data_IF_669204687837
#
_entry.id   IF_669204687837
#
_cell.length_a   1.000
_cell.length_b   1.000
_cell.length_c   1.000
_cell.angle_alpha   90.00
_cell.angle_beta   90.00
_cell.angle_gamma   90.00
#
_symmetry.space_group_name_H-M   'P 1'
#
loop_
_entity.id
_entity.type
_entity.pdbx_description
1 polymer ?
#
# COMPACT_ATOMS: atom_id res chain seq x y z
N UNK A 1 -21.70 -21.68 15.71
CA UNK A 1 -21.63 -20.21 15.04
C UNK A 1 -20.83 -20.07 13.93
N UNK A 2 -21.67 -20.93 12.38
CA UNK A 2 -21.67 -21.44 11.27
C UNK A 2 -21.43 -19.68 10.41
N UNK A 3 -20.62 -19.27 10.05
CA UNK A 3 -20.48 -18.37 9.37
C UNK A 3 -20.95 -18.54 7.53
N UNK A 4 -21.42 -18.09 7.00
CA UNK A 4 -22.11 -18.40 5.50
C UNK A 4 -21.33 -17.47 4.43
N UNK A 5 -20.65 -18.38 3.76
CA UNK A 5 -20.27 -17.36 2.69
C UNK A 5 -20.70 -16.78 1.52
N UNK A 6 -21.00 -15.59 1.32
CA UNK A 6 -21.42 -15.13 0.07
C UNK A 6 -20.33 -14.78 -1.10
N UNK A 7 -20.94 -15.85 -1.79
CA UNK A 7 -20.78 -15.49 -3.11
C UNK A 7 -21.70 -14.64 -3.86
N UNK A 8 -21.02 -14.02 -4.52
CA UNK A 8 -21.93 -13.23 -5.79
C UNK A 8 -21.01 -12.98 -6.94
N UNK A 9 -21.27 -14.03 -7.81
CA UNK A 9 -22.93 -13.65 -8.91
C UNK A 9 -22.51 -13.50 -9.89
N UNK A 10 -21.73 -14.25 -10.84
CA UNK A 10 -21.91 -13.78 -12.33
C UNK A 10 -22.62 -13.51 -13.06
N UNK A 11 -23.23 -12.67 -13.95
CA UNK A 11 -24.19 -12.11 -14.82
C UNK A 11 -23.45 -11.17 -16.25
N UNK A 12 -23.80 -11.65 -17.07
CA UNK A 12 -22.90 -11.39 -18.80
C UNK A 12 -23.73 -9.91 -19.10
N UNK A 13 -23.51 -8.77 -19.33
CA UNK A 13 -24.17 -8.37 -20.30
C UNK A 13 -22.65 -7.56 -21.65
N UNK A 14 -22.96 -8.01 -22.81
CA UNK A 14 -22.41 -7.54 -24.11
C UNK A 14 -22.92 -5.72 -23.89
N UNK A 15 -22.34 -5.35 -24.57
CA UNK A 15 -22.45 -4.16 -25.72
C UNK A 15 -21.53 -4.15 -26.17
N UNK A 16 -21.34 -4.22 -27.56
CA UNK A 16 -20.08 -3.87 -27.99
C UNK A 16 -19.97 -2.10 -28.95
N UNK A 17 -18.62 -2.00 -28.81
CA UNK A 17 -18.17 -0.80 -29.42
C UNK A 17 -17.06 -1.20 -30.51
N UNK A 18 -17.64 -1.73 -31.38
CA UNK A 18 -16.08 -1.82 -32.83
C UNK A 18 -15.96 -0.64 -33.24
N UNK A 19 -14.48 -0.63 -33.24
CA UNK A 19 -13.84 0.15 -33.63
C UNK A 19 -12.54 -0.10 -34.60
N UNK A 20 -12.45 -0.97 -34.89
CA UNK A 20 -11.69 -1.61 -36.39
C UNK A 20 -11.60 -0.78 -37.46
N UNK A 21 -11.05 0.22 -37.12
CA UNK A 21 -10.39 1.13 -38.24
C UNK A 21 -9.41 0.36 -39.27
N UNK A 22 -9.92 -0.97 -39.93
CA UNK A 22 -9.11 -1.67 -40.62
C UNK A 22 -9.27 -0.91 -42.00
N UNK A 23 -8.22 0.02 -42.77
CA UNK A 23 -7.87 0.53 -44.24
C UNK A 23 -6.68 -0.59 -44.85
N UNK A 24 -7.86 -0.99 -45.69
CA UNK A 24 -7.42 -1.85 -46.50
C UNK A 24 -7.51 -1.17 -47.68
N UNK A 25 -6.52 -1.07 -49.05
CA UNK A 25 -7.08 -1.27 -50.37
C UNK A 25 -6.88 0.24 -50.86
N UNK A 26 -5.95 1.05 -50.96
CA UNK A 26 -5.75 1.87 -52.95
C UNK A 26 -4.67 0.87 -53.18
N UNK A 27 -4.64 0.38 -54.53
CA UNK A 27 -3.87 -0.16 -55.53
C UNK A 27 -3.11 1.43 -56.40
N UNK A 28 -1.81 1.53 -56.50
CA UNK A 28 -1.47 2.20 -57.31
C UNK A 28 -1.70 2.93 -58.82
N UNK A 29 -1.44 3.77 -59.20
CA UNK A 29 -0.56 3.46 -60.39
C UNK A 29 0.23 4.82 -60.47
N UNK A 30 1.61 3.85 -61.17
CA UNK A 30 3.02 4.69 -61.17
C UNK A 30 3.24 6.06 -61.60
N UNK A 31 4.22 6.64 -61.33
CA UNK A 31 4.52 7.53 -61.57
C UNK A 31 6.04 8.21 -60.88
N UNK A 32 7.08 7.72 -61.86
CA UNK A 32 8.26 8.57 -62.03
C UNK A 32 8.35 9.46 -61.68
N UNK A 33 9.16 10.28 -61.07
CA UNK A 33 9.39 11.80 -60.87
C UNK A 33 10.16 11.86 -59.37
N UNK A 34 11.84 11.73 -59.77
CA UNK A 34 12.93 12.75 -58.81
C UNK A 34 12.50 12.59 -57.11
N UNK A 35 13.93 12.66 -57.06
CA UNK A 35 14.41 12.91 -55.45
C UNK A 35 14.15 14.68 -55.11
N UNK A 36 13.18 15.00 -54.04
CA UNK A 36 13.66 16.07 -53.57
C UNK A 36 12.54 17.03 -53.22
N UNK A 37 11.72 16.27 -51.89
CA UNK A 37 11.24 17.48 -50.74
C UNK A 37 10.18 16.31 -49.83
N UNK A 38 11.14 16.55 -48.57
CA UNK A 38 10.27 15.97 -47.61
C UNK A 38 8.29 16.65 -47.58
N UNK A 39 7.82 16.46 -48.11
CA UNK A 39 6.65 17.03 -48.17
C UNK A 39 6.30 16.90 -46.37
N UNK A 40 5.80 17.78 -45.68
CA UNK A 40 5.46 17.61 -44.30
C UNK A 40 4.07 16.43 -44.13
N UNK A 41 4.48 14.92 -44.00
CA UNK A 41 3.49 14.25 -43.84
C UNK A 41 2.50 14.76 -42.80
N UNK A 42 1.53 15.18 -42.40
CA UNK A 42 0.69 15.34 -41.38
C UNK A 42 0.30 14.77 -40.10
N UNK A 43 1.80 15.04 -38.90
CA UNK A 43 1.86 14.79 -38.19
C UNK A 43 -0.33 14.22 -37.29
N UNK A 44 0.10 12.71 -36.84
CA UNK A 44 -0.84 12.36 -35.93
C UNK A 44 -1.22 13.23 -34.75
N UNK A 45 -2.23 13.88 -34.31
CA UNK A 45 -2.25 14.56 -32.97
C UNK A 45 -1.68 13.83 -31.75
N UNK A 46 -1.43 12.70 -31.67
CA UNK A 46 -0.58 11.48 -30.61
C UNK A 46 0.82 11.92 -30.94
N UNK A 47 1.00 12.16 -32.03
CA UNK A 47 2.77 12.11 -32.18
C UNK A 47 3.05 13.28 -31.71
N UNK A 48 2.11 14.81 -32.05
CA UNK A 48 2.32 15.92 -31.85
C UNK A 48 2.43 16.08 -29.93
N UNK A 49 1.66 15.29 -29.68
CA UNK A 49 1.54 15.29 -27.73
C UNK A 49 2.68 15.08 -27.24
N UNK A 50 2.85 13.53 -27.89
CA UNK A 50 4.66 13.15 -27.61
C UNK A 50 5.81 13.37 -27.65
N UNK A 51 5.62 14.03 -28.62
CA UNK A 51 7.02 15.41 -29.05
C UNK A 51 7.07 16.46 -27.95
N UNK A 52 5.98 17.29 -27.97
CA UNK A 52 5.96 18.19 -26.93
C UNK A 52 6.06 17.81 -25.44
N UNK A 53 5.89 16.82 -25.06
CA UNK A 53 6.09 15.98 -23.78
C UNK A 53 7.64 15.64 -23.78
N UNK A 54 7.99 14.66 -24.72
CA UNK A 54 9.24 15.23 -24.70
C UNK A 54 10.14 15.74 -24.76
N UNK A 55 9.59 17.19 -25.39
CA UNK A 55 10.49 18.38 -25.27
C UNK A 55 10.86 19.58 -23.59
N UNK A 56 9.54 18.82 -23.09
CA UNK A 56 9.42 19.74 -21.42
C UNK A 56 10.37 18.95 -20.73
N UNK A 57 10.25 17.31 -20.86
CA UNK A 57 11.30 16.85 -20.36
C UNK A 57 12.47 16.78 -20.61
N UNK A 58 13.18 17.12 -21.46
CA UNK A 58 14.24 17.61 -22.36
C UNK A 58 14.91 18.53 -21.55
N UNK A 59 14.26 19.81 -21.74
CA UNK A 59 14.28 20.94 -20.75
C UNK A 59 14.29 21.02 -19.60
N UNK A 60 14.08 20.02 -18.97
CA UNK A 60 13.78 19.53 -17.12
C UNK A 60 15.08 18.52 -17.05
N UNK A 61 15.55 17.74 -17.92
CA UNK A 61 16.38 16.68 -17.23
C UNK A 61 17.93 16.98 -17.73
N UNK A 62 18.02 17.73 -19.09
CA UNK A 62 18.85 18.20 -19.69
C UNK A 62 18.90 16.65 -21.22
N UNK A 63 20.10 16.72 -21.68
CA UNK A 63 20.71 15.71 -22.33
C UNK A 63 20.71 14.78 -21.93
N UNK A 64 20.48 13.08 -22.65
CA UNK A 64 20.54 11.91 -22.17
C UNK A 64 22.30 11.61 -21.80
N UNK A 65 22.83 12.02 -22.14
CA UNK A 65 24.59 11.65 -22.02
C UNK A 65 24.62 12.71 -20.75
N UNK A 66 24.12 13.88 -20.40
CA UNK A 66 24.25 14.17 -19.34
C UNK A 66 23.97 13.58 -17.93
N UNK A 67 22.55 13.16 -18.40
CA UNK A 67 21.68 12.21 -17.18
C UNK A 67 22.74 11.24 -16.97
N UNK A 68 23.23 10.20 -17.60
CA UNK A 68 24.20 8.98 -18.13
C UNK A 68 24.88 9.29 -17.16
N UNK A 69 26.06 10.51 -17.28
CA UNK A 69 27.18 11.14 -16.76
C UNK A 69 26.56 11.38 -14.86
N UNK A 70 25.44 11.97 -14.80
CA UNK A 70 24.63 12.37 -13.56
C UNK A 70 24.42 11.05 -12.65
N UNK A 71 24.03 10.24 -13.71
CA UNK A 71 23.87 9.16 -12.61
C UNK A 71 25.27 7.89 -12.20
N UNK A 72 26.21 7.96 -13.26
CA UNK A 72 27.52 7.47 -12.92
C UNK A 72 27.65 5.90 -13.41
N UNK A 73 26.77 5.94 -14.81
CA UNK A 73 26.63 4.72 -15.48
C UNK A 73 27.31 4.91 -16.53
N UNK A 74 27.55 3.58 -16.92
CA UNK A 74 28.47 3.05 -18.13
C UNK A 74 26.98 3.29 -19.18
N UNK A 75 27.79 3.65 -20.48
CA UNK A 75 26.81 3.18 -21.34
C UNK A 75 26.05 1.67 -21.53
N UNK A 76 26.43 0.94 -21.58
CA UNK A 76 25.66 -0.65 -21.23
C UNK A 76 25.10 -0.72 -20.41
N UNK A 77 25.53 0.18 -18.98
CA UNK A 77 24.48 -0.20 -17.77
C UNK A 77 22.93 0.98 -17.90
N UNK A 78 23.25 2.20 -18.67
CA UNK A 78 22.22 2.68 -19.04
C UNK A 78 21.33 2.39 -19.98
N UNK A 79 21.82 1.26 -20.85
CA UNK A 79 20.84 0.60 -21.71
C UNK A 79 20.27 -0.38 -21.20
N UNK A 80 21.06 -1.12 -20.35
CA UNK A 80 20.09 -2.49 -19.34
C UNK A 80 19.14 -1.64 -18.47
N UNK A 81 19.61 -0.42 -18.23
CA UNK A 81 18.54 0.32 -17.02
C UNK A 81 17.56 0.38 -17.71
N UNK A 82 17.43 0.62 -18.72
CA UNK A 82 16.39 1.41 -19.79
C UNK A 82 15.51 0.40 -20.63
N UNK A 83 16.25 -1.07 -20.86
CA UNK A 83 16.03 -2.32 -20.86
C UNK A 83 15.81 -2.12 -22.63
N UNK A 84 17.19 -1.01 -23.16
CA UNK A 84 17.05 -1.14 -24.34
C UNK A 84 18.72 -1.00 -25.05
N UNK A 85 18.58 -1.44 -26.76
CA UNK A 85 20.07 -2.10 -27.26
C UNK A 85 21.10 -1.17 -27.20
N UNK A 86 22.26 -1.53 -26.56
CA UNK A 86 23.32 -0.51 -27.03
C UNK A 86 23.42 0.18 -28.16
N UNK A 87 23.40 -0.34 -29.03
CA UNK A 87 23.52 0.60 -30.79
C UNK A 87 22.31 1.85 -30.54
N UNK A 88 21.07 1.11 -30.16
CA UNK A 88 19.99 2.58 -29.98
C UNK A 88 20.80 3.95 -29.49
N UNK A 89 21.27 3.87 -27.80
CA UNK A 89 21.73 4.45 -27.43
C UNK A 89 23.12 5.15 -27.51
N UNK A 90 23.79 4.53 -28.87
CA UNK A 90 24.68 5.00 -29.91
C UNK A 90 24.22 6.54 -30.57
N UNK A 91 23.16 5.59 -30.95
CA UNK A 91 22.28 6.08 -32.33
C UNK A 91 21.63 7.78 -31.67
N UNK A 92 21.32 7.95 -30.69
CA UNK A 92 20.14 8.93 -29.97
C UNK A 92 21.29 10.31 -29.51
N UNK A 93 22.70 9.32 -29.37
CA UNK A 93 23.72 10.11 -28.70
C UNK A 93 24.59 11.03 -29.67
N UNK A 94 25.19 10.12 -30.54
CA UNK A 94 25.93 10.63 -31.89
C UNK A 94 26.00 10.77 -32.76
N UNK A 95 24.40 10.03 -33.38
CA UNK A 95 24.10 10.09 -34.33
C UNK A 95 23.08 11.66 -34.46
N UNK A 96 22.72 11.88 -33.69
CA UNK A 96 21.52 12.83 -33.54
C UNK A 96 20.00 12.62 -33.44
N UNK A 97 20.00 11.22 -33.94
CA UNK A 97 18.71 10.90 -33.93
C UNK A 97 17.89 10.93 -32.45
N UNK A 98 16.47 11.32 -32.63
CA UNK A 98 15.95 11.38 -31.18
C UNK A 98 15.67 9.99 -30.70
N UNK A 99 15.65 10.19 -29.56
CA UNK A 99 15.34 8.94 -28.71
C UNK A 99 13.55 8.58 -28.31
N UNK A 100 13.51 7.58 -28.53
CA UNK A 100 12.02 7.48 -28.25
C UNK A 100 11.12 8.27 -27.26
N UNK A 101 10.04 8.89 -27.03
CA UNK A 101 9.34 8.85 -25.94
C UNK A 101 9.50 8.19 -24.56
N UNK A 102 8.95 6.50 -24.90
CA UNK A 102 9.07 6.05 -23.60
C UNK A 102 10.43 6.23 -22.85
N UNK A 103 11.33 6.34 -23.40
CA UNK A 103 12.93 6.38 -23.22
C UNK A 103 12.84 7.58 -21.81
N UNK A 104 12.19 8.81 -22.46
CA UNK A 104 12.35 10.25 -21.55
C UNK A 104 11.11 10.02 -20.79
N UNK A 105 9.90 8.88 -20.55
CA UNK A 105 9.16 9.25 -19.35
C UNK A 105 9.77 8.13 -18.48
N UNK A 106 10.70 7.13 -18.57
CA UNK A 106 11.37 5.82 -18.11
C UNK A 106 12.27 6.53 -17.31
N UNK A 107 13.07 7.60 -17.96
CA UNK A 107 13.82 8.40 -17.03
C UNK A 107 13.11 9.12 -16.05
N UNK A 108 12.39 10.01 -16.38
CA UNK A 108 11.64 10.88 -15.71
C UNK A 108 11.13 9.73 -14.69
N UNK A 109 10.60 8.85 -14.59
CA UNK A 109 10.09 7.86 -13.31
C UNK A 109 11.31 7.69 -12.45
N UNK A 110 12.43 7.16 -13.33
CA UNK A 110 13.74 6.88 -12.61
C UNK A 110 14.27 7.86 -11.44
N UNK A 111 13.96 9.01 -11.89
CA UNK A 111 14.46 10.68 -11.14
C UNK A 111 13.37 10.68 -10.30
N UNK A 112 11.93 10.48 -9.94
CA UNK A 112 11.13 10.14 -9.68
C UNK A 112 11.34 9.50 -8.63
N UNK A 113 11.62 8.11 -8.34
CA UNK A 113 11.76 7.02 -7.45
C UNK A 113 13.17 7.52 -6.74
N UNK A 114 13.96 8.11 -7.42
CA UNK A 114 15.50 8.58 -6.95
C UNK A 114 15.29 9.11 -5.82
N UNK A 115 14.51 10.62 -5.82
CA UNK A 115 13.97 11.72 -4.73
C UNK A 115 13.27 10.73 -3.75
N UNK A 116 12.30 9.82 -4.15
CA UNK A 116 11.48 9.29 -2.71
C UNK A 116 12.05 8.44 -2.26
N UNK A 117 13.22 7.38 -2.92
CA UNK A 117 14.05 6.38 -2.07
C UNK A 117 15.40 6.74 -2.04
N UNK A 118 15.91 7.65 -1.21
CA UNK A 118 17.04 8.15 -0.66
C UNK A 118 17.91 7.16 -0.94
N UNK A 119 19.04 6.87 -1.75
CA UNK A 119 20.05 5.52 -1.71
C UNK A 119 19.68 4.22 -2.51
N UNK A 120 18.53 3.91 -3.32
CA UNK A 120 18.28 3.67 -4.95
C UNK A 120 19.23 3.27 -5.37
N UNK A 121 20.21 2.74 -5.53
CA UNK A 121 21.00 2.79 -6.60
C UNK A 121 20.43 2.07 -7.68
N UNK A 122 20.71 2.39 -9.49
CA UNK A 122 21.00 1.88 -10.35
C UNK A 122 21.13 0.21 -9.85
N UNK A 123 21.95 -0.17 -9.50
CA UNK A 123 22.18 -1.43 -9.18
C UNK A 123 21.09 -2.33 -8.62
N UNK A 124 20.51 -2.12 -7.97
CA UNK A 124 19.35 -2.78 -7.55
C UNK A 124 18.34 -3.11 -8.59
N UNK A 125 18.25 -2.23 -9.69
CA UNK A 125 17.32 -2.89 -10.97
C UNK A 125 18.24 -3.38 -11.80
N UNK A 126 19.58 -3.32 -11.87
CA UNK A 126 20.13 -4.32 -12.43
C UNK A 126 20.39 -5.89 -12.70
N UNK A 127 20.70 -5.46 -10.72
CA UNK A 127 21.24 -6.96 -10.39
C UNK A 127 20.53 -7.82 -9.85
N UNK A 128 19.19 -7.80 -9.37
CA UNK A 128 18.03 -8.09 -8.91
C UNK A 128 17.17 -8.85 -10.10
N UNK A 129 17.59 -10.45 -10.04
CA UNK A 129 15.80 -10.78 -10.86
C UNK A 129 14.42 -10.69 -10.59
N UNK A 130 13.72 -9.98 -10.91
CA UNK A 130 12.68 -9.93 -10.48
C UNK A 130 11.60 -11.08 -9.59
N UNK A 131 12.03 -12.09 -9.95
CA UNK A 131 12.02 -13.50 -9.37
C UNK A 131 12.61 -13.50 -7.83
N UNK A 132 14.21 -13.02 -7.46
CA UNK A 132 14.76 -13.18 -6.09
C UNK A 132 13.85 -11.88 -5.26
N UNK A 133 13.71 -10.53 -6.26
CA UNK A 133 12.86 -9.34 -5.36
C UNK A 133 11.60 -10.06 -5.11
N UNK A 134 10.93 -11.04 -5.49
CA UNK A 134 9.38 -11.40 -5.41
C UNK A 134 9.73 -12.24 -3.99
N UNK A 135 10.42 -13.26 -4.27
CA UNK A 135 10.93 -14.47 -2.93
C UNK A 135 11.11 -13.58 -1.98
N UNK A 136 12.26 -12.31 -2.15
CA UNK A 136 12.31 -12.00 -0.87
C UNK A 136 11.31 -10.82 -0.36
N UNK A 137 10.79 -10.57 -0.85
CA UNK A 137 9.27 -9.22 -0.14
C UNK A 137 8.41 -10.61 0.35
N UNK A 138 7.78 -12.06 -0.20
CA UNK A 138 7.04 -12.66 0.64
C UNK A 138 7.63 -13.04 1.65
N UNK A 139 9.09 -13.49 1.85
CA UNK A 139 9.93 -14.16 2.88
C UNK A 139 9.70 -12.78 4.14
N UNK A 140 10.02 -11.43 3.38
CA UNK A 140 9.66 -10.05 4.41
C UNK A 140 8.31 -10.14 5.52
N UNK A 141 7.30 -10.15 4.05
CA UNK A 141 5.61 -10.16 4.73
C UNK A 141 5.17 -11.63 5.70
N UNK A 142 6.09 -12.95 5.07
CA UNK A 142 6.01 -14.06 6.30
C UNK A 142 6.31 -13.71 7.31
N UNK A 143 8.13 -13.42 7.70
CA UNK A 143 8.11 -12.61 9.29
C UNK A 143 7.51 -11.74 9.45
N UNK A 144 7.09 -10.70 8.98
CA UNK A 144 6.04 -9.84 9.88
C UNK A 144 4.29 -10.11 9.94
N UNK A 145 4.23 -11.17 9.14
CA UNK A 145 3.10 -11.79 9.58
C UNK A 145 3.77 -13.18 10.75
N UNK A 146 4.43 -13.44 11.24
CA UNK A 146 4.78 -14.52 12.48
C UNK A 146 5.07 -13.34 13.29
N UNK A 147 5.36 -12.64 13.31
CA UNK A 147 6.06 -11.65 14.58
C UNK A 147 4.46 -11.08 15.36
N UNK A 148 3.40 -10.62 14.19
CA UNK A 148 1.69 -10.05 14.59
C UNK A 148 1.64 -11.24 15.22
N UNK A 149 1.44 -12.40 14.54
CA UNK A 149 0.92 -13.71 15.14
C UNK A 149 1.53 -13.50 16.51
N UNK A 150 2.77 -13.89 17.14
CA UNK A 150 3.51 -13.78 18.04
C UNK A 150 3.00 -12.44 19.17
N UNK A 151 2.82 -11.50 18.33
CA UNK A 151 2.18 -10.04 19.57
C UNK A 151 0.77 -10.39 19.93
N UNK A 152 0.45 -10.84 18.80
CA UNK A 152 -1.32 -11.67 18.69
C UNK A 152 -1.27 -12.37 20.40
N UNK A 153 -0.45 -13.36 20.07
CA UNK A 153 -0.68 -14.40 21.41
C UNK A 153 -0.24 -14.18 22.32
N UNK A 154 0.69 -13.09 22.51
CA UNK A 154 0.94 -12.38 24.29
C UNK A 154 -0.11 -11.57 24.24
N UNK A 155 -0.58 -10.82 23.66
CA UNK A 155 -1.65 -9.94 24.03
C UNK A 155 -3.14 -10.88 24.44
N UNK A 156 -3.33 -12.06 24.08
CA UNK A 156 -4.23 -13.11 24.10
C UNK A 156 -3.90 -13.44 25.94
N UNK A 157 -2.70 -13.91 26.03
CA UNK A 157 -2.38 -14.32 26.86
C UNK A 157 -2.72 -13.42 28.31
N UNK A 158 -2.27 -11.87 27.87
CA UNK A 158 -2.39 -11.16 28.67
C UNK A 158 -3.91 -10.64 29.12
N UNK A 159 -4.81 -11.08 28.65
CA UNK A 159 -6.21 -10.36 28.40
C UNK A 159 -6.85 -11.46 29.17
N UNK A 160 -6.13 -12.47 29.13
CA UNK A 160 -6.87 -13.62 30.03
C UNK A 160 -6.60 -14.00 31.23
N UNK A 161 -5.17 -13.47 31.56
CA UNK A 161 -4.64 -12.81 32.89
C UNK A 161 -5.47 -11.42 33.36
N UNK A 162 -6.04 -10.52 33.08
CA UNK A 162 -6.55 -9.59 33.36
C UNK A 162 -8.07 -10.17 33.25
N UNK A 163 -8.85 -11.23 32.61
CA UNK A 163 -9.66 -11.79 33.16
C UNK A 163 -10.23 -12.08 33.99
N UNK A 164 -9.14 -12.91 34.56
CA UNK A 164 -9.35 -14.05 35.60
C UNK A 164 -9.06 -12.78 37.15
N UNK A 165 -8.14 -11.70 37.21
CA UNK A 165 -7.40 -10.53 38.14
C UNK A 165 -9.04 -10.05 38.47
N UNK A 166 -9.81 -9.77 37.22
CA UNK A 166 -11.04 -8.89 37.30
C UNK A 166 -12.25 -9.85 38.09
N UNK A 167 -12.20 -11.31 37.68
CA UNK A 167 -13.22 -12.25 38.29
C UNK A 167 -12.79 -12.52 39.86
N UNK A 168 -11.55 -12.43 40.05
CA UNK A 168 -11.26 -12.55 41.47
C UNK A 168 -11.73 -11.03 42.30
N UNK A 169 -11.30 -10.29 42.16
CA UNK A 169 -11.77 -8.74 42.69
C UNK A 169 -12.95 -8.98 42.89
N UNK A 170 -14.22 -9.10 41.64
CA UNK A 170 -15.54 -9.09 41.67
C UNK A 170 -15.91 -9.80 42.85
N UNK A 171 -15.63 -11.23 43.27
CA UNK A 171 -15.85 -12.28 44.24
C UNK A 171 -15.73 -11.37 45.04
N UNK A 172 -14.06 -10.71 46.02
CA UNK A 172 -14.02 -10.01 46.97
C UNK A 172 -14.70 -8.87 47.11
N UNK A 173 -14.72 -8.06 46.54
CA UNK A 173 -16.50 -6.93 46.28
C UNK A 173 -17.67 -7.92 46.61
N UNK A 174 -17.95 -8.63 45.70
CA UNK A 174 -19.56 -9.68 46.39
C UNK A 174 -19.35 -10.16 47.65
N UNK A 175 -18.08 -10.14 48.62
CA UNK A 175 -17.88 -11.01 49.70
C UNK A 175 -17.99 -9.50 50.78
N UNK A 176 -17.04 -8.68 50.27
CA UNK A 176 -17.57 -7.45 51.38
C UNK A 176 -18.77 -6.34 51.23
N UNK A 177 -19.47 -7.04 50.04
CA UNK A 177 -21.08 -6.16 50.07
C UNK A 177 -21.63 -7.38 50.85
N UNK A 178 -21.45 -8.45 51.02
CA UNK A 178 -22.17 -9.45 52.19
C UNK A 178 -22.08 -8.82 53.49
N UNK A 179 -20.81 -9.12 53.98
CA UNK A 179 -20.37 -8.47 54.86
C UNK A 179 -20.94 -7.91 55.31
N UNK A 180 -20.78 -6.14 54.76
CA UNK A 180 -21.65 -5.02 54.34
C UNK A 180 -23.07 -5.34 55.20
N UNK A 181 -24.01 -5.85 54.22
CA UNK A 181 -25.36 -5.95 54.50
C UNK A 181 -25.40 -6.61 55.44
N UNK A 182 -24.57 -8.01 56.28
CA UNK A 182 -24.58 -8.41 57.21
C UNK A 182 -24.85 -7.22 58.55
N UNK A 183 -23.58 -7.02 58.51
CA UNK A 183 -23.28 -5.91 59.28
C UNK A 183 -24.75 -5.20 59.75
N UNK A 184 -25.25 -4.36 58.47
CA UNK A 184 -26.10 -3.38 58.53
C UNK A 184 -27.46 -4.45 59.59
N UNK A 185 -27.98 -5.58 58.63
CA UNK A 185 -28.97 -6.42 59.74
C UNK A 185 -28.55 -6.38 61.23
N UNK A 186 -27.13 -6.72 60.99
CA UNK A 186 -27.29 -6.78 62.72
C UNK A 186 -27.08 -5.68 63.32
N UNK A 187 -27.15 -4.77 62.92
CA UNK A 187 -27.00 -3.41 63.58
C UNK A 187 -28.27 -2.57 64.18
N UNK A 188 -28.80 -3.14 62.78
CA UNK A 188 -30.70 -2.92 62.68
C UNK A 188 -31.72 -3.70 64.13
N UNK A 189 -31.05 -5.11 64.11
CA UNK A 189 -31.09 -5.57 64.93
C UNK A 189 -31.51 -5.61 66.37
N UNK A 190 -30.16 -4.82 66.77
CA UNK A 190 -28.98 -4.49 68.09
C UNK A 190 -29.97 -3.73 68.50
N UNK A 191 -30.56 -2.20 67.75
CA UNK A 191 -30.92 -1.42 68.11
C UNK A 191 -32.47 -1.58 68.35
N UNK A 192 -33.29 -2.63 67.38
CA UNK A 192 -34.47 -3.09 67.91
C UNK A 192 -34.69 -3.83 69.11
N UNK A 193 -33.41 -4.54 69.46
CA UNK A 193 -33.49 -5.14 70.87
C UNK A 193 -33.44 -4.29 72.08
N UNK A 194 -31.95 -3.05 71.85
CA UNK A 194 -32.27 -1.99 73.13
C UNK A 194 -33.52 -1.24 73.01
N UNK A 195 -33.99 -0.73 71.96
CA UNK A 195 -35.21 -0.18 72.11
C UNK A 195 -36.46 -1.34 73.12
N UNK A 196 -36.49 -1.96 72.57
CA UNK A 196 -37.49 -3.36 73.30
C UNK A 196 -37.07 -3.06 75.03
N UNK A 197 -35.79 -3.87 75.24
CA UNK A 197 -35.37 -3.43 76.73
C UNK A 197 -35.82 -1.92 77.35
N UNK A 198 -35.53 -1.04 76.98
CA UNK A 198 -35.67 0.23 77.49
C UNK A 198 -37.30 0.43 77.22
N UNK A 199 -37.97 0.05 76.66
CA UNK A 199 -39.32 0.37 76.92
C UNK A 199 -39.60 -0.97 78.04
N UNK A 200 -39.56 -2.19 78.23
CA UNK A 200 -39.53 -2.84 79.37
C UNK A 200 -38.78 -2.24 80.47
N UNK A 201 -37.83 -1.73 80.92
CA UNK A 201 -37.56 -1.06 81.86
C UNK A 201 -38.14 0.57 82.46
N UNK A 202 -38.85 1.04 81.43
CA UNK A 202 -39.22 1.90 81.72
C UNK A 202 -41.01 1.77 82.12
N UNK A 203 -41.68 0.71 81.61
CA UNK A 203 -42.85 0.08 82.34
C UNK A 203 -42.46 -0.39 83.66
N UNK A 204 -41.14 -1.10 83.72
CA UNK A 204 -40.76 -1.86 85.33
C UNK A 204 -41.18 -0.21 86.27
N UNK A 205 -40.24 0.67 85.83
CA UNK A 205 -40.12 2.30 86.44
C UNK A 205 -41.73 2.65 87.10
N UNK A 206 -42.91 2.36 86.58
CA UNK A 206 -44.11 2.56 86.80
C UNK A 206 -45.24 2.20 87.42
N UNK A 207 -44.24 0.94 87.81
CA UNK A 207 -44.94 -0.15 88.31
C UNK A 207 -44.48 -0.10 90.11
#
# INVERSE_FOLDING_TARGET
MDMETHGLGQGPLEKDVSNEGYIEGSLNPSFEIEAGEDTPRSKTSLRMHYEAQVSVLRRQMGDLESIRLGLGLSQRKMSQLLMVDPSSWTRWTKQGDEAPPHVWRALQWYSILNEKIPGLTPQYFMNQSPQVLHQKALQELESEKAERQAEMSVLSRKLDGFSVEKQALNAEVAKLKKDLKFHRKISIFILSLSLIWAAVFLVWKFI
#
